data_IF_830648262130
#
_entry.id   IF_830648262130
#
_cell.length_a   1.000
_cell.length_b   1.000
_cell.length_c   1.000
_cell.angle_alpha   90.00
_cell.angle_beta   90.00
_cell.angle_gamma   90.00
#
_symmetry.space_group_name_H-M   'P 1'
#
loop_
_entity.id
_entity.type
_entity.pdbx_description
1 polymer ?
#
# COMPACT_ATOMS: atom_id res chain seq x y z
N UNK A 1 36.49 12.54 -23.27
CA UNK A 1 35.62 11.15 -22.32
C UNK A 1 36.05 9.77 -22.26
N UNK A 2 35.79 9.07 -21.23
CA UNK A 2 35.82 8.23 -21.13
C UNK A 2 34.15 7.34 -22.16
N UNK A 3 34.78 6.61 -22.77
CA UNK A 3 33.21 6.04 -23.81
C UNK A 3 33.13 4.63 -23.29
N UNK A 4 32.56 4.02 -22.31
CA UNK A 4 32.41 2.75 -22.13
C UNK A 4 31.63 1.65 -23.36
N UNK A 5 31.96 1.09 -24.25
CA UNK A 5 31.67 -0.19 -25.02
C UNK A 5 30.21 -0.96 -24.78
N UNK A 6 29.66 -1.28 -26.01
CA UNK A 6 28.35 -1.82 -26.05
C UNK A 6 28.61 -3.66 -24.87
N UNK A 7 29.41 -4.01 -25.38
CA UNK A 7 30.15 -5.17 -24.49
C UNK A 7 29.91 -5.21 -23.28
N UNK A 8 30.84 -3.86 -22.56
CA UNK A 8 30.93 -3.72 -21.27
C UNK A 8 29.62 -3.23 -20.61
N UNK A 9 28.94 -2.41 -20.92
CA UNK A 9 27.82 -2.40 -20.93
C UNK A 9 26.72 -3.53 -20.74
N UNK A 10 26.67 -4.10 -21.40
CA UNK A 10 25.63 -5.80 -21.18
C UNK A 10 26.99 -6.05 -20.07
N UNK A 11 27.75 -6.68 -20.12
CA UNK A 11 28.59 -7.33 -18.99
C UNK A 11 28.35 -6.88 -17.69
N UNK A 12 28.30 -5.61 -17.33
CA UNK A 12 27.97 -4.81 -15.66
C UNK A 12 26.55 -4.89 -16.15
N UNK A 13 25.52 -5.29 -16.81
CA UNK A 13 24.14 -5.46 -16.52
C UNK A 13 23.38 -7.32 -16.36
N UNK A 14 24.69 -8.14 -16.39
CA UNK A 14 24.91 -9.00 -15.86
C UNK A 14 24.74 -9.60 -14.03
N UNK A 15 25.30 -8.48 -13.96
CA UNK A 15 24.99 -8.13 -12.19
C UNK A 15 23.58 -8.39 -11.65
N UNK A 16 23.42 -8.71 -10.80
CA UNK A 16 22.05 -8.66 -10.19
C UNK A 16 22.78 -7.86 -8.74
N UNK A 17 22.14 -7.36 -8.32
CA UNK A 17 22.37 -6.54 -6.89
C UNK A 17 22.22 -7.44 -5.97
N UNK A 18 22.16 -8.63 -5.50
CA UNK A 18 21.93 -9.61 -4.40
C UNK A 18 23.56 -10.21 -4.54
N UNK A 19 24.08 -10.81 -5.79
CA UNK A 19 25.62 -10.63 -5.95
C UNK A 19 26.50 -10.26 -5.93
N UNK A 20 26.38 -8.88 -6.30
CA UNK A 20 26.84 -7.67 -6.02
C UNK A 20 27.16 -7.56 -5.06
N UNK A 21 26.23 -7.20 -3.78
CA UNK A 21 26.48 -6.76 -2.33
C UNK A 21 27.13 -8.08 -1.63
N UNK A 22 26.91 -9.26 -2.11
CA UNK A 22 27.01 -10.52 -1.72
C UNK A 22 29.12 -10.20 -1.68
N UNK A 23 29.24 -9.94 -2.69
CA UNK A 23 30.88 -10.10 -3.19
C UNK A 23 31.78 -9.13 -3.03
N UNK A 24 30.92 -8.09 -3.01
CA UNK A 24 31.91 -6.49 -2.79
C UNK A 24 31.12 -5.57 -1.32
N UNK A 25 29.89 -6.07 -0.92
CA UNK A 25 29.45 -5.33 0.43
C UNK A 25 28.92 -6.22 1.20
N UNK A 26 29.17 -7.50 1.84
CA UNK A 26 28.76 -8.39 2.24
C UNK A 26 28.06 -7.62 3.56
N UNK A 27 28.66 -7.06 4.03
CA UNK A 27 28.19 -5.89 5.32
C UNK A 27 27.13 -5.39 5.34
N UNK A 28 27.06 -5.01 4.03
CA UNK A 28 25.70 -4.24 3.56
C UNK A 28 24.27 -4.98 3.55
N UNK A 29 24.36 -6.12 3.76
CA UNK A 29 23.39 -7.19 3.22
C UNK A 29 22.52 -7.53 4.95
N UNK A 30 21.40 -7.47 4.68
CA UNK A 30 20.65 -7.74 6.19
C UNK A 30 19.58 -9.10 5.57
N UNK A 31 19.08 -10.43 6.07
CA UNK A 31 18.24 -11.13 5.79
C UNK A 31 16.96 -10.61 6.14
N UNK A 32 15.78 -10.44 5.83
CA UNK A 32 14.73 -10.04 6.09
C UNK A 32 13.73 -10.99 5.71
N UNK A 33 13.52 -12.22 5.00
CA UNK A 33 12.95 -13.29 4.90
C UNK A 33 13.48 -14.37 4.17
N UNK A 34 12.69 -15.66 3.97
CA UNK A 34 13.03 -16.38 3.62
C UNK A 34 13.92 -16.32 2.43
N UNK A 35 13.58 -15.38 1.15
CA UNK A 35 14.23 -15.50 0.34
C UNK A 35 13.84 -13.34 -0.36
N UNK A 36 13.97 -12.84 1.02
CA UNK A 36 14.50 -11.65 0.80
C UNK A 36 15.08 -10.75 2.08
N UNK A 37 16.52 -9.89 0.86
CA UNK A 37 17.01 -9.22 1.50
C UNK A 37 16.94 -7.77 1.69
N UNK A 38 17.61 -6.89 2.47
CA UNK A 38 17.35 -5.52 2.89
C UNK A 38 18.69 -4.80 2.78
N UNK A 39 19.21 -3.61 2.88
CA UNK A 39 20.91 -3.45 2.91
C UNK A 39 20.38 -2.86 4.56
N UNK A 40 21.59 -2.42 5.13
CA UNK A 40 22.02 -2.01 6.80
C UNK A 40 21.59 -0.51 6.40
N UNK A 41 22.10 0.16 5.60
CA UNK A 41 22.01 1.66 5.60
C UNK A 41 20.05 2.23 4.99
N UNK A 42 20.07 1.47 4.31
CA UNK A 42 18.09 1.49 4.09
C UNK A 42 17.67 0.21 3.93
N UNK A 43 16.91 0.35 5.25
CA UNK A 43 16.17 -1.01 5.47
C UNK A 43 14.65 -1.13 5.00
N UNK A 44 14.43 0.14 4.21
CA UNK A 44 13.17 0.06 3.20
C UNK A 44 14.02 -0.66 1.54
N UNK A 45 14.96 -0.46 1.57
CA UNK A 45 15.85 -1.12 -0.29
C UNK A 45 15.25 -2.77 0.20
N UNK A 46 14.95 -2.94 -0.27
CA UNK A 46 14.27 -4.59 -0.55
C UNK A 46 14.41 -5.04 -1.63
N UNK A 47 15.27 -6.43 -1.39
CA UNK A 47 15.69 -7.16 -2.78
C UNK A 47 15.25 -8.33 -2.59
N UNK A 48 14.88 -9.19 -3.81
CA UNK A 48 13.87 -10.37 -3.63
C UNK A 48 13.78 -10.89 -5.02
N UNK A 49 14.51 -11.83 -6.02
CA UNK A 49 13.76 -12.49 -7.20
C UNK A 49 14.24 -11.62 -8.33
N UNK A 50 15.42 -11.22 -7.66
CA UNK A 50 16.31 -10.31 -8.69
C UNK A 50 15.96 -9.42 -9.28
N UNK A 51 15.42 -8.75 -8.12
CA UNK A 51 14.90 -7.37 -8.49
C UNK A 51 15.09 -6.51 -6.94
N UNK A 52 15.26 -5.24 -7.19
CA UNK A 52 15.32 -4.59 -6.01
C UNK A 52 14.62 -3.00 -5.71
N UNK A 53 13.79 -3.04 -5.01
CA UNK A 53 12.93 -1.53 -4.79
C UNK A 53 13.39 -0.94 -3.33
N UNK A 54 13.53 0.16 -3.44
CA UNK A 54 13.45 1.47 -1.98
C UNK A 54 12.07 2.25 -1.78
N UNK A 55 11.40 1.54 -1.07
CA UNK A 55 10.49 1.78 -1.08
C UNK A 55 10.24 3.35 -0.74
N UNK A 56 11.01 3.78 0.33
CA UNK A 56 10.63 5.01 0.75
C UNK A 56 11.52 6.20 -0.23
N UNK A 57 11.84 5.61 -1.25
CA UNK A 57 12.21 6.96 -2.37
C UNK A 57 11.37 6.20 -3.66
N UNK A 58 10.73 5.40 -3.72
CA UNK A 58 9.93 4.85 -4.73
C UNK A 58 11.08 4.79 -6.27
N UNK A 59 12.09 4.37 -6.08
CA UNK A 59 13.04 4.11 -7.33
C UNK A 59 13.54 2.29 -6.67
N UNK A 60 13.60 1.79 -8.29
CA UNK A 60 13.79 0.29 -8.09
C UNK A 60 14.56 0.24 -9.34
N UNK A 61 15.54 -1.22 -9.34
CA UNK A 61 15.92 -2.03 -10.51
C UNK A 61 16.01 -3.52 -10.54
N UNK A 62 16.79 -3.88 -11.81
CA UNK A 62 16.99 -5.31 -11.90
C UNK A 62 18.27 -5.61 -11.55
N UNK A 63 19.32 -4.81 -11.97
CA UNK A 63 20.72 -4.68 -11.82
C UNK A 63 21.60 -3.96 -10.65
N UNK A 64 22.82 -4.38 -10.25
CA UNK A 64 23.96 -3.39 -9.46
C UNK A 64 24.11 -2.07 -10.09
N UNK A 65 23.78 -2.01 -11.88
CA UNK A 65 24.48 -0.94 -12.37
C UNK A 65 23.21 0.09 -12.11
N UNK A 66 22.04 -0.54 -11.94
CA UNK A 66 21.02 0.84 -11.43
C UNK A 66 20.75 1.01 -10.16
N UNK A 67 21.48 0.45 -9.06
CA UNK A 67 21.63 0.53 -7.74
C UNK A 67 22.77 1.49 -7.64
N UNK A 68 24.05 1.59 -8.25
CA UNK A 68 25.37 2.33 -8.16
C UNK A 68 24.55 3.73 -9.09
N UNK A 69 24.01 3.84 -10.00
CA UNK A 69 23.39 4.98 -10.34
C UNK A 69 22.48 5.26 -9.78
N UNK A 70 21.26 4.84 -9.22
CA UNK A 70 20.27 5.34 -8.78
C UNK A 70 20.00 5.73 -7.36
N UNK A 71 20.99 4.78 -6.50
CA UNK A 71 21.12 4.67 -5.02
C UNK A 71 22.59 5.76 -4.69
N UNK A 72 23.69 5.15 -5.34
CA UNK A 72 24.89 5.60 -5.07
C UNK A 72 25.38 6.79 -6.00
N UNK A 73 24.38 7.17 -6.69
CA UNK A 73 24.67 8.71 -7.08
C UNK A 73 25.99 8.13 -8.32
N UNK A 74 26.36 7.43 -8.77
CA UNK A 74 27.59 7.22 -9.54
C UNK A 74 27.20 7.83 -11.08
N UNK A 75 27.75 8.26 -12.07
CA UNK A 75 27.91 8.34 -13.26
C UNK A 75 27.57 6.98 -13.86
N UNK A 76 26.80 6.87 -15.40
CA UNK A 76 26.88 5.92 -15.89
C UNK A 76 27.86 5.47 -16.49
N UNK A 77 29.09 5.97 -16.84
CA UNK A 77 30.48 5.43 -17.27
C UNK A 77 31.42 4.79 -15.87
N UNK A 78 31.32 5.18 -14.97
CA UNK A 78 32.28 4.84 -13.75
C UNK A 78 31.32 3.68 -13.02
N UNK A 79 30.15 3.63 -12.96
CA UNK A 79 29.35 2.53 -12.88
C UNK A 79 29.64 1.56 -13.79
N UNK A 80 29.50 1.44 -15.31
CA UNK A 80 29.87 0.53 -15.72
C UNK A 80 31.57 -0.08 -15.52
N UNK A 81 32.34 0.70 -15.72
CA UNK A 81 33.87 0.44 -15.55
C UNK A 81 34.10 -0.18 -13.76
N UNK A 82 33.29 0.09 -13.00
CA UNK A 82 33.62 -0.33 -11.54
C UNK A 82 32.72 -2.33 -11.32
N UNK A 83 31.81 -2.26 -12.69
CA UNK A 83 31.20 -3.48 -12.56
C UNK A 83 31.85 -4.67 -13.72
N UNK A 84 32.68 -4.36 -14.53
CA UNK A 84 33.58 -4.71 -15.49
C UNK A 84 34.58 -5.03 -15.18
N UNK A 85 35.38 -4.59 -13.72
CA UNK A 85 36.52 -5.28 -13.47
C UNK A 85 36.25 -5.88 -12.64
N UNK A 86 34.80 -6.78 -12.36
CA UNK A 86 34.92 -7.81 -11.57
C UNK A 86 34.21 -8.76 -12.73
N UNK A 87 34.77 -10.20 -12.10
CA UNK A 87 33.78 -10.78 -12.81
C UNK A 87 32.25 -11.75 -12.31
N UNK A 88 31.66 -11.61 -12.83
CA UNK A 88 30.51 -11.76 -12.52
C UNK A 88 29.95 -13.21 -12.30
N UNK A 89 30.25 -13.09 -10.72
CA UNK A 89 29.25 -15.06 -10.61
C UNK A 89 28.17 -15.38 -11.40
N UNK A 90 28.78 -16.64 -12.14
CA UNK A 90 27.33 -17.77 -12.84
C UNK A 90 26.10 -17.42 -12.73
N UNK A 91 25.19 -16.50 -13.45
CA UNK A 91 23.71 -16.39 -12.82
C UNK A 91 22.97 -17.67 -12.03
N UNK A 92 23.10 -17.08 -11.11
CA UNK A 92 22.01 -18.03 -10.07
C UNK A 92 20.94 -18.81 -10.63
N UNK A 93 20.92 -20.11 -10.69
CA UNK A 93 19.57 -20.47 -11.81
C UNK A 93 18.49 -19.91 -10.90
N UNK A 94 18.09 -18.97 -11.83
CA UNK A 94 16.57 -18.61 -10.82
C UNK A 94 15.60 -19.79 -10.92
N UNK A 95 14.99 -20.32 -9.19
CA UNK A 95 13.99 -21.57 -10.03
C UNK A 95 13.12 -20.59 -10.69
N UNK A 96 12.39 -21.18 -11.12
CA UNK A 96 10.82 -21.11 -12.25
C UNK A 96 10.20 -20.32 -11.76
N UNK A 97 9.76 -19.75 -11.84
CA UNK A 97 8.49 -18.81 -10.91
C UNK A 97 7.52 -20.13 -10.83
N UNK A 98 6.97 -20.33 -9.68
CA UNK A 98 5.98 -21.44 -9.18
C UNK A 98 5.10 -20.76 -9.97
N UNK A 99 4.04 -21.76 -10.49
CA UNK A 99 2.81 -21.29 -10.99
C UNK A 99 1.66 -20.47 -9.96
N UNK A 100 1.34 -19.58 -10.13
CA UNK A 100 0.42 -18.55 -9.54
C UNK A 100 -0.67 -19.39 -8.80
N UNK A 101 -0.36 -19.70 -7.22
CA UNK A 101 -1.19 -20.39 -6.53
C UNK A 101 -2.93 -19.55 -6.62
N UNK A 102 -4.25 -20.45 -7.21
CA UNK A 102 -4.98 -19.90 -7.82
C UNK A 102 -5.67 -19.08 -6.19
N UNK A 103 -6.19 -17.41 -5.98
CA UNK A 103 -6.40 -16.96 -4.96
C UNK A 103 -7.75 -17.44 -4.18
N UNK A 104 -7.81 -17.88 -2.99
CA UNK A 104 -8.81 -18.57 -1.69
C UNK A 104 -8.72 -17.33 -0.56
N UNK A 105 -9.85 -17.27 0.06
CA UNK A 105 -9.93 -16.68 0.62
C UNK A 105 -9.71 -17.38 2.39
N UNK A 106 -9.32 -16.94 2.99
CA UNK A 106 -9.07 -17.16 4.25
C UNK A 106 -10.08 -17.88 4.91
N UNK A 107 -10.40 -19.16 5.68
CA UNK A 107 -11.33 -19.85 6.33
C UNK A 107 -12.03 -18.12 7.45
N UNK A 108 -13.48 -18.00 7.42
CA UNK A 108 -13.96 -17.29 8.62
C UNK A 108 -13.82 -17.56 9.67
N UNK A 109 -13.74 -16.68 10.99
CA UNK A 109 -14.36 -17.57 12.40
C UNK A 109 -15.63 -17.19 12.12
N UNK A 110 -16.45 -18.54 13.75
CA UNK A 110 -17.74 -17.60 13.81
C UNK A 110 -18.25 -16.55 14.58
N UNK A 111 -17.45 -16.45 15.32
CA UNK A 111 -17.17 -14.96 16.07
C UNK A 111 -16.32 -13.82 15.95
N UNK A 112 -16.72 -13.19 15.16
CA UNK A 112 -15.78 -11.82 14.90
C UNK A 112 -15.22 -10.90 16.15
N UNK A 113 -15.11 -11.66 17.87
CA UNK A 113 -15.18 -10.84 18.63
C UNK A 113 -13.42 -10.16 18.99
N UNK A 114 -12.09 -10.39 18.14
CA UNK A 114 -11.10 -10.02 18.23
C UNK A 114 -10.66 -8.56 16.78
N UNK A 115 -11.67 -9.32 16.16
CA UNK A 115 -11.56 -8.17 14.96
C UNK A 115 -12.02 -6.74 15.59
N UNK A 116 -13.41 -7.03 16.40
CA UNK A 116 -14.33 -6.20 16.61
C UNK A 116 -13.73 -5.26 17.73
N UNK A 117 -12.76 -5.67 18.57
CA UNK A 117 -12.08 -5.60 20.03
C UNK A 117 -11.02 -4.75 19.28
N UNK A 118 -10.43 -5.21 18.13
CA UNK A 118 -9.07 -4.29 17.83
C UNK A 118 -9.58 -3.31 16.82
N UNK A 119 -10.62 -3.39 15.95
CA UNK A 119 -10.93 -1.97 15.15
C UNK A 119 -11.79 -0.95 16.08
N UNK A 120 -12.75 -1.36 16.65
CA UNK A 120 -12.91 -0.53 18.24
C UNK A 120 -11.82 0.17 18.99
N UNK A 121 -10.59 -0.69 19.25
CA UNK A 121 -9.71 -0.10 20.07
C UNK A 121 -8.76 0.83 19.19
N UNK A 122 -9.10 0.74 17.46
CA UNK A 122 -8.58 1.84 16.96
C UNK A 122 -9.77 2.97 16.64
N UNK A 123 -10.44 3.41 17.14
CA UNK A 123 -11.52 4.07 17.20
C UNK A 123 -12.44 4.06 16.26
N UNK A 124 -12.32 3.09 14.85
CA UNK A 124 -13.57 2.66 14.23
C UNK A 124 -14.87 2.41 14.67
N UNK A 125 -15.78 3.17 14.14
CA UNK A 125 -17.30 3.28 14.58
C UNK A 125 -17.99 2.39 14.71
N UNK A 126 -18.86 1.33 15.35
CA UNK A 126 -19.28 0.26 15.19
C UNK A 126 -20.17 -0.16 13.90
N UNK A 127 -21.07 1.28 13.30
CA UNK A 127 -21.98 1.11 12.05
C UNK A 127 -20.87 0.75 11.19
N UNK A 128 -19.83 1.55 10.83
CA UNK A 128 -18.82 1.24 9.78
C UNK A 128 -18.13 -0.16 9.55
N UNK A 129 -17.69 -0.54 10.96
CA UNK A 129 -17.62 -2.05 10.63
C UNK A 129 -18.73 -2.66 10.39
N UNK A 130 -20.26 -2.90 11.28
CA UNK A 130 -21.48 -3.62 10.69
C UNK A 130 -21.73 -3.13 9.15
N UNK A 131 -21.38 -2.58 8.68
CA UNK A 131 -21.34 -2.30 7.17
C UNK A 131 -20.57 -2.94 6.38
N UNK A 132 -19.40 -3.02 6.94
CA UNK A 132 -18.35 -4.06 6.23
C UNK A 132 -19.06 -5.57 6.41
N UNK A 133 -19.20 -5.83 7.40
CA UNK A 133 -19.07 -7.35 7.69
C UNK A 133 -20.66 -7.53 7.15
N UNK A 134 -21.93 -6.44 6.97
CA UNK A 134 -22.68 -6.94 6.18
C UNK A 134 -22.51 -7.43 4.98
N UNK A 135 -21.54 -6.56 4.39
CA UNK A 135 -20.99 -6.57 2.85
C UNK A 135 -20.75 -7.46 2.03
N UNK A 136 -19.53 -7.96 3.12
CA UNK A 136 -18.49 -9.33 3.29
C UNK A 136 -17.61 -9.09 2.98
N UNK A 137 -17.05 -7.86 2.85
CA UNK A 137 -16.16 -7.15 2.81
C UNK A 137 -15.10 -7.15 3.77
N UNK A 138 -15.43 -7.31 5.25
CA UNK A 138 -14.34 -7.54 6.21
C UNK A 138 -14.59 -8.51 7.39
N UNK A 139 -14.38 -9.73 7.63
CA UNK A 139 -14.46 -10.81 8.47
C UNK A 139 -13.20 -10.94 9.46
N UNK A 140 -13.42 -11.71 10.35
CA UNK A 140 -12.34 -12.35 11.23
C UNK A 140 -11.55 -13.91 10.29
N UNK A 141 -10.48 -14.08 10.26
CA UNK A 141 -9.93 -15.03 9.90
C UNK A 141 -9.71 -16.42 11.44
N UNK A 142 -10.48 -17.67 10.91
CA UNK A 142 -10.81 -18.36 11.47
C UNK A 142 -8.95 -18.94 12.62
N UNK A 143 -8.11 -18.57 12.05
CA UNK A 143 -6.92 -19.39 12.51
C UNK A 143 -5.92 -18.40 13.49
N UNK A 144 -5.88 -17.49 13.10
CA UNK A 144 -4.98 -16.31 13.48
C UNK A 144 -6.49 -15.27 14.00
N UNK A 145 -7.66 -15.32 13.71
CA UNK A 145 -8.03 -14.07 14.15
C UNK A 145 -8.10 -12.98 13.65
N UNK A 146 -7.52 -12.84 12.42
CA UNK A 146 -6.63 -11.42 12.18
C UNK A 146 -8.05 -11.09 11.29
N UNK A 147 -8.11 -9.38 10.89
CA UNK A 147 -8.88 -8.78 10.24
C UNK A 147 -8.74 -9.31 8.75
N UNK A 148 -9.26 -9.56 7.96
CA UNK A 148 -9.38 -9.94 6.68
C UNK A 148 -10.26 -9.02 5.89
N UNK A 149 -10.16 -8.23 5.25
CA UNK A 149 -10.42 -7.19 4.20
C UNK A 149 -10.37 -7.41 2.75
N UNK A 150 -11.67 -7.90 2.28
CA UNK A 150 -11.97 -8.64 0.89
C UNK A 150 -12.42 -7.19 -0.15
N UNK A 151 -11.23 -7.45 -1.21
CA UNK A 151 -11.69 -6.48 -2.49
C UNK A 151 -12.33 -7.14 -3.31
N UNK A 152 -13.56 -6.65 -4.25
CA UNK A 152 -14.45 -7.38 -4.70
C UNK A 152 -14.84 -6.81 -6.02
N UNK A 153 -14.72 -7.53 -7.57
CA UNK A 153 -15.07 -7.14 -8.70
C UNK A 153 -16.82 -6.79 -8.81
N UNK A 154 -17.33 -6.08 -9.79
CA UNK A 154 -18.24 -5.70 -9.85
C UNK A 154 -19.64 -6.53 -10.04
N UNK A 155 -18.84 -7.84 -10.22
CA UNK A 155 -20.06 -8.95 -10.06
C UNK A 155 -20.09 -9.74 -8.70
N UNK A 156 -19.74 -9.09 -7.34
CA UNK A 156 -19.64 -9.18 -6.47
C UNK A 156 -18.38 -10.41 -6.15
N UNK A 157 -17.18 -10.80 -6.87
CA UNK A 157 -16.76 -12.22 -6.58
C UNK A 157 -15.35 -11.37 -5.95
N UNK A 158 -14.98 -12.26 -4.94
CA UNK A 158 -13.68 -11.67 -4.57
C UNK A 158 -12.58 -12.17 -4.88
N UNK A 159 -11.88 -10.97 -5.91
CA UNK A 159 -10.76 -10.92 -6.18
C UNK A 159 -9.19 -10.52 -5.48
N UNK A 160 -9.20 -10.29 -4.30
CA UNK A 160 -8.27 -9.79 -3.41
C UNK A 160 -8.79 -9.46 -2.05
N UNK A 161 -7.60 -10.07 -1.00
CA UNK A 161 -7.62 -10.20 0.40
C UNK A 161 -6.49 -9.71 0.99
N UNK A 162 -6.47 -9.11 2.07
CA UNK A 162 -5.19 -8.23 3.10
C UNK A 162 -5.52 -9.10 4.03
N UNK A 163 -4.59 -9.33 4.97
CA UNK A 163 -4.98 -10.16 6.69
C UNK A 163 -4.08 -8.83 7.65
N UNK A 164 -4.94 -8.39 8.37
CA UNK A 164 -3.83 -7.61 9.18
C UNK A 164 -4.28 -8.23 10.49
N UNK A 165 -3.00 -8.19 11.60
CA UNK A 165 -2.85 -8.83 12.70
C UNK A 165 -3.75 -8.16 13.64
N UNK A 166 -4.54 -9.09 14.64
CA UNK A 166 -5.29 -8.03 15.70
C UNK A 166 -4.26 -8.52 17.08
N UNK A 167 -2.72 -8.77 16.79
CA UNK A 167 -2.28 -8.88 17.92
C UNK A 167 -0.68 -8.31 17.99
N UNK A 168 -0.39 -7.81 16.39
CA UNK A 168 1.20 -7.63 16.21
C UNK A 168 0.48 -6.65 14.84
N UNK A 169 1.73 -6.54 14.34
CA UNK A 169 1.80 -5.51 13.10
C UNK A 169 1.83 -6.35 11.56
N UNK A 170 1.39 -7.61 11.66
CA UNK A 170 1.50 -8.86 10.63
C UNK A 170 0.42 -7.98 9.68
N UNK A 171 0.96 -7.99 8.37
CA UNK A 171 0.18 -7.44 7.63
C UNK A 171 0.49 -8.13 5.85
N UNK A 172 -0.44 -8.41 5.54
CA UNK A 172 0.03 -9.76 4.24
C UNK A 172 -1.40 -9.40 3.05
N UNK A 173 -0.80 -9.25 1.88
CA UNK A 173 -1.93 -10.10 0.74
C UNK A 173 -1.90 -11.43 0.71
N UNK A 174 -3.55 -11.71 0.65
CA UNK A 174 -3.39 -12.87 0.23
C UNK A 174 -3.03 -13.47 -0.79
N UNK A 175 -2.52 -14.51 -1.37
CA UNK A 175 -1.43 -15.10 -2.56
C UNK A 175 -2.49 -15.40 -3.80
N UNK A 176 -2.50 -14.80 -4.74
CA UNK A 176 -3.22 -15.25 -5.99
C UNK A 176 -3.84 -13.35 -5.72
N UNK A 177 -3.84 -12.60 -4.99
CA UNK A 177 -5.04 -11.39 -4.93
C UNK A 177 -4.22 -10.90 -6.56
N UNK A 178 -5.58 -10.01 -6.66
CA UNK A 178 -5.44 -8.90 -7.73
C UNK A 178 -5.76 -7.88 -7.33
N UNK A 179 -4.64 -6.69 -7.37
CA UNK A 179 -4.45 -5.53 -6.65
C UNK A 179 -5.05 -4.60 -7.19
N UNK A 180 -6.18 -4.90 -8.05
CA UNK A 180 -6.75 -3.92 -9.30
C UNK A 180 -8.13 -3.79 -8.37
N UNK A 181 -8.19 -5.18 -7.30
CA UNK A 181 -9.81 -4.99 -6.80
C UNK A 181 -9.39 -4.88 -4.97
N UNK A 182 -8.81 -3.99 -5.14
CA UNK A 182 -8.26 -3.27 -3.43
C UNK A 182 -9.94 -3.23 -2.67
N UNK A 183 -9.71 -3.72 -0.94
CA UNK A 183 -10.77 -3.22 0.00
C UNK A 183 -11.65 -1.73 -0.30
N UNK A 184 -12.78 -1.78 -0.74
CA UNK A 184 -13.94 -0.78 -0.73
C UNK A 184 -15.10 -0.69 0.48
N UNK A 185 -15.06 0.25 1.02
CA UNK A 185 -16.56 0.56 1.55
C UNK A 185 -17.35 1.03 -0.05
N UNK A 186 -18.15 0.98 -0.11
CA UNK A 186 -19.51 1.55 -1.39
C UNK A 186 -19.98 2.50 -0.57
N UNK A 187 -20.38 3.58 -1.42
CA UNK A 187 -22.01 4.63 -0.74
C UNK A 187 -23.16 3.93 -0.79
N UNK A 188 -23.94 4.06 -0.34
CA UNK A 188 -25.31 3.87 0.02
C UNK A 188 -25.64 3.90 -1.79
N UNK A 189 -25.81 5.03 -2.52
CA UNK A 189 -26.45 5.26 -3.75
C UNK A 189 -24.89 4.52 -4.13
N UNK A 190 -25.24 3.59 -5.15
CA UNK A 190 -24.51 3.56 -6.26
C UNK A 190 -24.01 4.32 -7.20
N UNK A 191 -24.73 5.43 -7.71
CA UNK A 191 -24.33 6.83 -8.21
C UNK A 191 -23.68 7.89 -8.07
N UNK A 192 -22.88 7.47 -6.41
CA UNK A 192 -21.96 8.77 -5.57
C UNK A 192 -21.30 9.59 -6.48
N UNK A 193 -20.62 10.82 -6.47
CA UNK A 193 -20.16 10.84 -7.12
C UNK A 193 -18.72 10.97 -6.61
N UNK A 194 -18.25 10.85 -5.58
CA UNK A 194 -17.28 10.74 -4.87
C UNK A 194 -16.87 9.68 -3.95
N UNK A 195 -15.51 9.55 -3.98
CA UNK A 195 -14.63 8.82 -3.70
C UNK A 195 -13.11 9.45 -2.92
N UNK A 196 -13.01 8.89 -1.42
CA UNK A 196 -12.13 9.09 -0.85
C UNK A 196 -11.19 7.84 -1.16
N UNK A 197 -9.94 7.74 -1.24
CA UNK A 197 -8.22 6.93 -1.31
C UNK A 197 -7.98 6.82 -0.46
N UNK A 198 -7.35 5.98 0.23
CA UNK A 198 -6.38 6.05 1.65
C UNK A 198 -5.35 4.80 1.42
N UNK A 199 -4.07 4.86 1.83
CA UNK A 199 -3.58 3.45 2.06
C UNK A 199 -3.88 2.23 2.38
N UNK A 200 -4.27 2.01 3.50
CA UNK A 200 -4.41 0.81 4.06
C UNK A 200 -6.28 1.15 4.00
N UNK A 201 -6.59 -0.26 4.40
CA UNK A 201 -8.18 -0.35 4.96
C UNK A 201 -8.57 0.10 6.38
N UNK A 202 -7.78 -0.06 6.59
CA UNK A 202 -7.79 0.50 8.31
C UNK A 202 -7.89 1.85 8.37
N UNK A 203 -7.17 3.32 7.32
CA UNK A 203 -7.27 4.44 6.86
C UNK A 203 -8.72 4.89 6.14
N UNK A 204 -9.35 3.72 5.28
CA UNK A 204 -10.17 4.18 4.66
C UNK A 204 -11.65 3.85 5.29
N UNK A 205 -11.59 3.36 6.44
CA UNK A 205 -12.59 2.91 7.46
C UNK A 205 -12.85 4.11 8.64
N UNK A 206 -11.31 5.03 8.89
CA UNK A 206 -10.77 5.74 9.51
C UNK A 206 -11.20 6.84 8.78
N UNK A 207 -11.33 7.42 7.70
CA UNK A 207 -12.18 8.39 6.89
C UNK A 207 -13.93 8.45 6.93
N UNK A 208 -14.30 7.21 6.95
CA UNK A 208 -15.48 7.01 6.75
C UNK A 208 -16.18 7.48 8.40
N UNK A 209 -15.19 6.73 9.46
CA UNK A 209 -15.95 7.32 10.64
C UNK A 209 -15.51 8.92 11.49
N UNK A 210 -14.58 9.15 10.81
CA UNK A 210 -14.25 10.74 11.29
C UNK A 210 -15.59 11.50 10.44
N UNK A 211 -16.06 11.23 9.32
CA UNK A 211 -17.28 12.04 8.89
C UNK A 211 -18.31 11.77 9.37
N UNK A 212 -18.72 10.55 10.25
CA UNK A 212 -19.75 10.02 10.58
C UNK A 212 -19.44 10.88 12.14
N UNK A 213 -18.48 11.24 12.65
CA UNK A 213 -18.50 11.82 14.31
C UNK A 213 -18.50 12.98 13.90
N UNK A 214 -17.89 13.79 12.95
CA UNK A 214 -18.13 15.53 12.47
C UNK A 214 -19.75 15.63 12.18
N UNK A 215 -20.52 14.43 12.25
CA UNK A 215 -22.57 14.71 12.01
C UNK A 215 -22.64 14.62 10.39
N UNK A 216 -21.49 14.64 9.33
CA UNK A 216 -21.73 13.58 8.26
C UNK A 216 -22.30 12.47 8.37
N UNK A 217 -23.21 12.59 6.65
CA UNK A 217 -23.35 11.39 6.01
C UNK A 217 -22.06 10.74 5.17
N UNK A 218 -21.41 9.43 6.05
CA UNK A 218 -20.82 8.79 5.75
C UNK A 218 -20.41 8.01 4.51
N UNK A 219 -21.85 7.42 4.44
CA UNK A 219 -22.49 6.65 3.24
C UNK A 219 -22.46 7.57 2.18
N UNK A 220 -22.70 8.68 1.80
CA UNK A 220 -22.51 9.73 1.01
C UNK A 220 -21.39 10.09 -0.19
N UNK A 221 -19.98 8.75 -0.04
CA UNK A 221 -19.29 8.45 -0.37
C UNK A 221 -18.86 6.92 -0.48
N UNK A 222 -18.07 6.69 -1.70
CA UNK A 222 -17.18 5.41 -1.59
C UNK A 222 -15.70 5.62 -0.65
N UNK A 223 -15.10 4.98 -0.47
CA UNK A 223 -13.97 4.94 0.30
C UNK A 223 -12.96 3.34 -0.14
N UNK A 224 -12.09 3.70 -0.70
CA UNK A 224 -11.26 2.92 -1.76
C UNK A 224 -10.12 2.46 -0.42
N UNK A 225 -9.45 1.66 -0.44
CA UNK A 225 -7.41 1.16 0.44
C UNK A 225 -6.90 0.74 -1.10
N UNK A 226 -5.59 1.21 -1.31
CA UNK A 226 -4.43 1.13 -2.14
C UNK A 226 -3.33 -0.44 -2.05
N UNK A 227 -3.39 -0.58 -0.64
CA UNK A 227 -2.63 -1.61 -0.22
C UNK A 227 -1.06 -0.99 -0.44
N UNK A 228 -0.89 0.56 -0.58
CA UNK A 228 -0.10 1.26 -0.89
C UNK A 228 -0.13 2.23 -1.59
N UNK A 229 0.88 2.85 -2.48
CA UNK A 229 0.53 4.00 -3.04
C UNK A 229 0.36 3.60 -4.78
N UNK A 230 0.33 2.43 -5.16
CA UNK A 230 0.28 1.93 -6.48
C UNK A 230 -1.29 2.37 -7.64
N UNK A 231 -1.45 2.60 -8.39
CA UNK A 231 -2.53 3.27 -9.20
C UNK A 231 -3.37 2.48 -9.34
N UNK A 232 -2.95 0.72 -9.88
CA UNK A 232 -4.10 0.20 -10.32
C UNK A 232 -5.55 0.23 -9.73
N UNK A 233 -5.51 0.05 -8.17
CA UNK A 233 -6.75 0.00 -7.58
C UNK A 233 -7.56 1.24 -7.92
N UNK A 234 -7.25 2.40 -8.03
CA UNK A 234 -8.02 3.93 -7.67
C UNK A 234 -8.16 3.97 -9.79
N UNK A 235 -7.83 3.97 -10.32
CA UNK A 235 -7.64 3.14 -11.85
C UNK A 235 -8.99 2.71 -12.22
N UNK A 236 -8.82 1.01 -11.72
CA UNK A 236 -9.50 -0.11 -11.85
C UNK A 236 -11.61 0.44 -11.01
N UNK A 237 -11.38 1.03 -10.00
CA UNK A 237 -12.27 1.37 -9.59
C UNK A 237 -12.93 2.52 -10.32
N UNK A 238 -12.24 3.41 -11.07
CA UNK A 238 -12.98 4.83 -11.34
C UNK A 238 -13.65 4.36 -12.72
N UNK A 239 -12.77 3.28 -13.23
CA UNK A 239 -13.63 2.29 -14.76
C UNK A 239 -14.55 1.69 -14.49
N UNK A 240 -14.78 0.50 -13.29
CA UNK A 240 -16.31 0.53 -12.69
C UNK A 240 -16.85 1.21 -12.21
N UNK A 241 -16.86 2.37 -11.73
CA UNK A 241 -17.81 3.52 -11.29
C UNK A 241 -17.87 4.62 -12.24
N UNK A 242 -18.54 4.33 -13.21
CA UNK A 242 -18.76 5.65 -14.32
C UNK A 242 -18.98 7.17 -13.72
N UNK A 243 -19.62 7.17 -12.60
CA UNK A 243 -20.66 8.10 -11.92
C UNK A 243 -19.52 9.12 -11.02
N UNK A 244 -17.99 8.28 -10.56
CA UNK A 244 -17.31 9.16 -10.10
C UNK A 244 -16.63 10.55 -10.58
N UNK A 245 -16.75 11.53 -9.97
CA UNK A 245 -16.23 12.52 -10.96
C UNK A 245 -15.28 13.38 -9.96
N UNK A 246 -15.34 13.35 -8.54
CA UNK A 246 -14.58 13.53 -7.44
C UNK A 246 -14.09 12.81 -6.60
N UNK A 247 -12.63 12.64 -6.88
CA UNK A 247 -11.76 12.61 -5.66
C UNK A 247 -10.83 12.77 -4.73
N UNK A 248 -11.03 12.57 -3.56
CA UNK A 248 -10.23 13.01 -2.39
C UNK A 248 -9.08 11.56 -2.35
N UNK A 249 -7.61 12.44 -2.26
CA UNK A 249 -6.60 11.32 -2.48
C UNK A 249 -6.13 11.88 -0.77
N UNK A 250 -6.36 10.71 -0.02
CA UNK A 250 -6.04 11.09 1.30
C UNK A 250 -5.01 10.09 2.12
N UNK A 251 -3.94 9.80 1.65
CA UNK A 251 -2.33 9.27 1.93
C UNK A 251 -2.16 9.69 2.95
N UNK A 252 -1.27 9.01 3.62
CA UNK A 252 0.15 9.21 4.86
C UNK A 252 0.42 11.07 4.46
N UNK A 253 0.62 11.45 5.56
CA UNK A 253 1.34 12.84 5.49
C UNK A 253 2.58 12.85 6.26
N UNK A 254 3.15 11.88 4.80
CA UNK A 254 4.71 12.02 4.56
C UNK A 254 4.65 11.84 3.24
N UNK A 255 6.15 11.65 3.32
CA UNK A 255 7.33 12.29 2.05
C UNK A 255 6.82 10.96 0.88
N UNK A 256 6.68 9.76 1.10
CA UNK A 256 6.02 8.67 0.33
C UNK A 256 4.39 9.15 0.14
N UNK A 257 3.20 9.69 0.94
CA UNK A 257 2.09 9.78 0.53
C UNK A 257 1.81 10.48 -0.38
N UNK A 258 2.67 11.72 0.08
CA UNK A 258 2.71 13.24 -1.36
C UNK A 258 2.90 12.84 -2.13
N UNK A 259 4.39 12.26 -2.51
CA UNK A 259 4.20 11.92 -4.18
C UNK A 259 3.67 10.70 -4.44
N UNK A 260 2.76 9.78 -3.78
CA UNK A 260 1.92 9.25 -3.58
C UNK A 260 0.96 9.43 -4.83
N UNK A 261 -0.09 10.58 -3.83
CA UNK A 261 -0.96 11.53 -4.29
C UNK A 261 -1.03 11.92 -5.82
N UNK A 262 0.28 12.71 -6.14
CA UNK A 262 1.24 13.33 -7.10
C UNK A 262 0.67 12.16 -8.21
N UNK A 263 1.62 10.93 -8.48
CA UNK A 263 1.41 9.78 -8.76
C UNK A 263 -0.10 9.47 -9.28
N UNK A 264 -0.94 9.53 -8.50
CA UNK A 264 -2.09 9.20 -8.12
C UNK A 264 -2.99 9.92 -9.58
N UNK A 265 -2.83 11.26 -9.44
CA UNK A 265 -3.41 12.63 -10.38
C UNK A 265 -3.12 12.08 -11.44
N UNK A 266 -1.37 11.99 -11.47
CA UNK A 266 -1.09 11.81 -13.13
C UNK A 266 -1.49 10.89 -13.38
N UNK A 267 -1.73 9.57 -12.89
CA UNK A 267 -2.12 8.41 -13.46
C UNK A 267 -3.67 8.96 -14.19
N UNK A 268 -4.22 9.31 -13.37
CA UNK A 268 -6.15 9.28 -13.80
C UNK A 268 -5.93 10.68 -14.94
N UNK A 269 -5.28 12.18 -15.02
CA UNK A 269 -4.46 12.76 -15.71
C UNK A 269 -4.25 12.09 -17.55
N UNK A 270 -3.86 11.13 -17.31
CA UNK A 270 -2.69 10.52 -18.46
C UNK A 270 -3.74 9.26 -19.04
N UNK A 271 -5.02 9.02 -18.16
CA UNK A 271 -6.04 8.26 -18.26
C UNK A 271 -6.70 8.79 -19.42
N UNK A 272 -7.15 8.46 -20.73
CA UNK A 272 -8.31 9.39 -21.89
C UNK A 272 -9.35 9.05 -21.51
N UNK A 273 -10.06 8.66 -20.78
CA UNK A 273 -11.54 8.20 -20.26
C UNK A 273 -11.50 8.87 -18.95
N UNK A 274 -10.47 9.03 -17.86
CA UNK A 274 -10.89 9.13 -16.58
C UNK A 274 -10.63 10.83 -16.57
N UNK A 275 -9.43 11.42 -17.53
CA UNK A 275 -8.84 12.77 -17.61
C UNK A 275 -10.12 13.56 -18.09
N UNK A 276 -11.47 13.12 -19.00
CA UNK A 276 -12.34 13.94 -19.24
C UNK A 276 -13.55 13.94 -18.19
N UNK A 277 -13.46 12.96 -17.39
CA UNK A 277 -14.73 12.78 -16.52
C UNK A 277 -14.81 13.29 -15.29
N UNK A 278 -13.38 12.75 -14.50
CA UNK A 278 -12.82 12.86 -13.01
C UNK A 278 -12.17 14.69 -12.89
N UNK A 279 -13.40 15.40 -12.81
CA UNK A 279 -13.55 16.57 -12.87
C UNK A 279 -12.55 17.44 -11.75
N UNK A 280 -12.83 16.82 -10.08
CA UNK A 280 -12.43 17.53 -9.18
C UNK A 280 -11.01 16.14 -8.39
N UNK A 281 -9.94 16.68 -8.26
CA UNK A 281 -8.76 15.67 -7.57
C UNK A 281 -8.67 16.62 -6.49
N UNK A 282 -8.66 15.95 -5.00
CA UNK A 282 -7.79 16.86 -3.97
C UNK A 282 -6.60 16.44 -3.47
N UNK A 283 -6.09 16.95 -3.31
CA UNK A 283 -4.88 16.09 -1.90
C UNK A 283 -5.17 16.56 -0.52
N UNK A 284 -5.81 15.52 -0.08
CA UNK A 284 -5.81 15.53 1.50
C UNK A 284 -5.80 14.52 2.43
N UNK A 285 -4.30 14.68 2.53
CA UNK A 285 -3.54 14.37 3.71
C UNK A 285 -4.18 14.77 5.19
N UNK A 286 -4.10 13.74 6.38
CA UNK A 286 -4.25 13.85 7.52
C UNK A 286 -3.66 14.71 8.20
N UNK A 287 -3.71 15.73 9.43
CA UNK A 287 -3.39 16.99 9.67
C UNK A 287 -2.01 16.50 10.67
N UNK A 288 -1.25 16.99 10.36
CA UNK A 288 0.31 16.78 10.59
C UNK A 288 0.46 16.62 12.00
N UNK A 289 -0.38 17.27 12.89
CA UNK A 289 -0.31 17.31 14.65
C UNK A 289 -0.78 16.14 15.24
N UNK A 290 -1.28 15.84 14.41
CA UNK A 290 -2.40 14.36 14.91
C UNK A 290 -2.06 13.11 14.62
N UNK A 291 -0.58 12.97 13.82
CA UNK A 291 -0.10 11.97 13.21
C UNK A 291 0.29 11.80 11.76
N UNK A 292 0.79 10.30 11.37
CA UNK A 292 1.05 10.75 9.58
C UNK A 292 -0.04 10.06 8.98
N UNK A 293 -0.91 9.21 9.57
CA UNK A 293 -1.98 8.55 9.14
C UNK A 293 -3.69 8.62 9.39
N UNK A 294 -4.56 9.17 8.50
CA UNK A 294 -5.84 8.85 9.45
C UNK A 294 -6.05 8.12 10.30
N UNK A 295 -5.59 6.81 10.74
CA UNK A 295 -6.14 6.27 11.83
C UNK A 295 -5.58 6.80 13.18
N UNK A 296 -4.51 7.44 13.19
CA UNK A 296 -3.94 8.04 13.65
C UNK A 296 -4.49 9.29 14.26
N UNK A 297 -5.03 10.34 13.23
CA UNK A 297 -5.74 11.24 13.52
C UNK A 297 -7.21 10.69 13.95
N UNK A 298 -7.95 9.65 13.44
CA UNK A 298 -9.15 9.03 14.66
C UNK A 298 -8.76 9.29 15.93
N UNK A 299 -7.66 8.30 16.29
CA UNK A 299 -7.84 7.84 17.23
C UNK A 299 -7.23 9.37 18.44
N UNK A 300 -7.06 10.33 17.76
CA UNK A 300 -5.95 11.24 18.60
C UNK A 300 -7.44 12.07 19.03
N UNK A 301 -8.49 12.12 17.78
CA UNK A 301 -9.88 12.87 18.01
C UNK A 301 -10.64 11.97 18.66
N UNK A 302 -10.67 10.83 18.99
CA UNK A 302 -11.54 9.86 19.93
C UNK A 302 -11.41 10.38 21.41
N UNK A 303 -9.88 10.32 21.31
CA UNK A 303 -9.22 10.48 22.77
C UNK A 303 -9.26 11.84 23.61
N UNK A 304 -9.52 12.62 22.53
CA UNK A 304 -9.87 14.49 23.03
C UNK A 304 -11.44 14.45 23.50
N UNK A 305 -12.16 13.90 22.65
CA UNK A 305 -13.72 13.79 22.62
C UNK A 305 -13.77 13.14 24.43
N UNK A 306 -13.11 11.96 24.44
CA UNK A 306 -13.42 11.30 25.74
C UNK A 306 -12.71 11.98 27.08
N UNK A 307 -11.99 12.54 26.54
CA UNK A 307 -10.66 13.83 27.61
C UNK A 307 -12.10 15.19 28.42
N UNK A 308 -12.72 15.23 26.98
CA UNK A 308 -13.76 16.37 27.46
C UNK A 308 -15.20 16.40 27.72
N UNK A 309 -15.31 15.10 27.31
CA UNK A 309 -16.55 14.71 28.19
C UNK A 309 -16.11 13.85 29.86
N UNK A 310 -15.20 13.28 30.28
CA UNK A 310 -14.55 13.08 31.52
C UNK A 310 -14.31 14.59 32.15
N UNK A 311 -14.15 15.79 31.88
CA UNK A 311 -13.64 16.65 32.40
C UNK A 311 -15.21 17.43 33.10
N UNK A 312 -16.19 17.43 31.89
CA UNK A 312 -17.53 17.47 32.03
C UNK A 312 -18.50 17.17 33.44
N UNK A 313 -18.05 15.78 33.01
CA UNK A 313 -18.86 14.57 34.25
C UNK A 313 -18.26 14.71 35.63
N UNK A 314 -16.85 15.07 35.47
CA UNK A 314 -16.07 15.60 36.99
C UNK A 314 -16.29 16.73 37.49
N UNK A 315 -17.27 17.73 37.01
CA UNK A 315 -17.31 19.38 37.28
C UNK A 315 -18.72 18.88 37.90
N UNK A 316 -19.59 17.76 37.69
CA UNK A 316 -20.61 17.53 38.32
C UNK A 316 -20.95 16.90 40.01
#
# INVERSE_FOLDING_TARGET
MATVTRNQISQAKEWDLLSYLQAHEPNELKRCGPHEYCTRTHDSLKISNGKWCWHSQGIGGRTALDYLIKVRGMDFVGAVEALCGCRAPPPQERPAPKPPKPFKLPEASRFPSRMLAYLQGRGIHPDVIGECIKAGTLYESRRYQNCVFVGRDMEGRARFACLRGTRDCFRIDVEGSDKRYNFSLLAADPKCPRLAVAESPIDALSLATLVKLSGGEWRDSHYISLGGTAPCAILQFLHDHLHVTQVSLCLDNDEAGMLGMERLEQAIREDPELSQRVTLIYHNPPPSEHGKDYNEFLCAHVQAARQKQRQREGVR
#
